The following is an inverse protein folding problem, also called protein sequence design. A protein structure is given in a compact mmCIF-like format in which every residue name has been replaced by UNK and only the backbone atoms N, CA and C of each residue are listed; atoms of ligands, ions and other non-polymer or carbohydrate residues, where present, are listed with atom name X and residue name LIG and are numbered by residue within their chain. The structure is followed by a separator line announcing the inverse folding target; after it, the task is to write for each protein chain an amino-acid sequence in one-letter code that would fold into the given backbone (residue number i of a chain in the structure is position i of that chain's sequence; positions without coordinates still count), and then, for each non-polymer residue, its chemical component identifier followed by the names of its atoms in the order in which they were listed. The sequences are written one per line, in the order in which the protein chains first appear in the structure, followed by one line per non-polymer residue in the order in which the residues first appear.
data_IF_679305166176
#
_entry.id   IF_679305166176
#
_cell.length_a   1.000
_cell.length_b   1.000
_cell.length_c   1.000
_cell.angle_alpha   90.00
_cell.angle_beta   90.00
_cell.angle_gamma   90.00
#
_symmetry.space_group_name_H-M   'P 1'
#
loop_
_entity.id
_entity.type
_entity.pdbx_description
1 polymer ?
#
# COMPACT_ATOMS: atom_id res chain seq x y z
N UNK A 1 -44.43 -0.71 -17.44
CA UNK A 1 -44.62 -0.01 -15.54
C UNK A 1 -44.97 0.96 -15.32
N UNK A 2 -44.15 2.57 -15.56
CA UNK A 2 -44.49 3.30 -15.67
C UNK A 2 -45.72 3.76 -15.64
N UNK A 3 -45.90 3.54 -16.69
CA UNK A 3 -47.52 3.77 -17.24
C UNK A 3 -48.70 3.11 -16.20
N UNK A 4 -48.53 1.72 -15.95
CA UNK A 4 -49.30 0.98 -14.83
C UNK A 4 -49.26 2.15 -13.03
N UNK A 5 -48.31 2.34 -12.62
CA UNK A 5 -47.84 3.21 -11.56
C UNK A 5 -48.66 4.00 -11.78
N UNK A 6 -48.24 4.89 -12.84
CA UNK A 6 -49.15 6.24 -13.55
C UNK A 6 -50.64 6.18 -13.48
N UNK A 7 -51.45 5.09 -14.16
CA UNK A 7 -52.65 4.82 -14.41
C UNK A 7 -53.22 4.69 -12.31
N UNK A 8 -52.45 3.83 -11.83
CA UNK A 8 -52.86 3.17 -10.61
C UNK A 8 -53.27 4.54 -9.55
N UNK A 9 -52.12 5.49 -9.55
CA UNK A 9 -51.88 6.77 -8.72
C UNK A 9 -53.16 7.66 -9.54
N UNK A 10 -53.71 7.53 -10.58
CA UNK A 10 -55.05 8.21 -11.17
C UNK A 10 -56.67 7.07 -10.55
N UNK A 11 -55.76 6.02 -10.37
CA UNK A 11 -57.33 5.93 -9.58
C UNK A 11 -58.10 6.79 -8.91
N UNK A 12 -57.29 7.09 -7.70
CA UNK A 12 -57.45 8.02 -6.63
C UNK A 12 -58.02 7.20 -4.98
N UNK A 13 -58.52 6.48 -5.10
CA UNK A 13 -59.35 5.04 -4.33
C UNK A 13 -58.68 4.10 -4.34
N UNK A 14 -58.42 3.51 -3.01
CA UNK A 14 -57.54 2.55 -2.94
C UNK A 14 -57.91 0.99 -3.00
N UNK A 15 -59.63 1.05 -2.98
CA UNK A 15 -60.11 -0.33 -3.02
C UNK A 15 -60.43 0.23 -4.80
N UNK A 16 -60.30 0.97 -5.84
CA UNK A 16 -60.20 1.12 -7.28
C UNK A 16 -58.90 0.33 -7.71
N UNK A 17 -57.71 0.58 -7.19
CA UNK A 17 -56.39 0.20 -6.93
C UNK A 17 -56.70 -1.10 -6.54
N UNK A 18 -57.08 -1.82 -5.94
CA UNK A 18 -57.14 -3.42 -6.00
C UNK A 18 -58.05 -4.16 -6.66
N UNK A 19 -59.26 -3.88 -6.77
CA UNK A 19 -60.28 -4.32 -7.71
C UNK A 19 -59.07 -3.71 -9.16
N UNK A 20 -58.79 -3.28 -9.53
CA UNK A 20 -57.93 -2.67 -10.76
C UNK A 20 -56.95 -3.74 -10.84
N UNK A 21 -56.36 -4.37 -9.79
CA UNK A 21 -54.78 -5.43 -9.51
C UNK A 21 -55.46 -6.87 -9.47
N UNK A 22 -56.55 -6.75 -9.12
CA UNK A 22 -57.36 -8.36 -9.40
C UNK A 22 -58.30 -8.37 -10.88
N UNK A 23 -58.26 -8.02 -11.78
CA UNK A 23 -58.76 -7.92 -13.19
C UNK A 23 -57.93 -8.87 -13.66
N UNK A 24 -58.64 -10.08 -14.51
CA UNK A 24 -57.61 -10.58 -15.64
C UNK A 24 -56.89 -10.50 -16.42
N UNK A 25 -57.79 -8.86 -16.93
CA UNK A 25 -56.53 -7.90 -17.87
C UNK A 25 -55.07 -7.65 -17.60
N UNK A 26 -55.16 -7.18 -16.22
CA UNK A 26 -54.44 -6.83 -15.57
C UNK A 26 -53.39 -8.06 -15.33
N UNK A 27 -53.72 -9.21 -15.18
CA UNK A 27 -53.18 -9.99 -14.42
C UNK A 27 -52.41 -10.83 -15.55
N UNK A 28 -52.84 -10.93 -16.92
CA UNK A 28 -51.96 -11.27 -18.27
C UNK A 28 -51.44 -10.62 -18.78
N UNK A 29 -51.86 -8.79 -18.59
CA UNK A 29 -50.92 -8.29 -19.32
C UNK A 29 -49.38 -7.95 -18.48
N UNK A 30 -49.27 -8.24 -16.94
CA UNK A 30 -48.60 -8.19 -16.09
C UNK A 30 -47.62 -9.48 -16.46
N UNK A 31 -48.10 -10.96 -16.43
CA UNK A 31 -47.89 -11.92 -16.49
C UNK A 31 -47.20 -12.18 -17.79
N UNK A 32 -47.19 -11.19 -19.20
CA UNK A 32 -46.41 -11.78 -20.60
C UNK A 32 -44.82 -10.42 -19.55
N UNK A 33 -44.63 -10.01 -18.88
CA UNK A 33 -43.31 -9.37 -18.14
C UNK A 33 -42.68 -10.44 -17.64
N UNK A 34 -42.03 -10.92 -17.43
CA UNK A 34 -40.46 -11.78 -16.91
C UNK A 34 -39.71 -11.07 -16.01
N UNK A 35 -40.44 -10.88 -14.50
CA UNK A 35 -39.47 -9.86 -13.64
C UNK A 35 -38.14 -10.47 -13.63
N UNK A 36 -38.43 -11.82 -13.52
CA UNK A 36 -36.88 -12.77 -13.43
C UNK A 36 -35.92 -12.74 -14.73
N UNK A 37 -36.04 -12.29 -15.72
CA UNK A 37 -35.59 -12.46 -16.94
C UNK A 37 -34.97 -10.49 -17.52
N UNK A 38 -36.13 -10.26 -16.70
CA UNK A 38 -35.53 -8.47 -16.94
C UNK A 38 -34.17 -8.38 -15.72
N UNK A 39 -34.93 -8.54 -14.67
CA UNK A 39 -33.36 -8.96 -13.78
C UNK A 39 -32.38 -9.49 -14.24
N UNK A 40 -32.33 -10.73 -14.85
CA UNK A 40 -31.07 -10.88 -15.37
C UNK A 40 -30.09 -10.23 -16.02
N UNK A 41 -30.93 -9.83 -17.24
CA UNK A 41 -30.82 -8.67 -18.50
C UNK A 41 -29.82 -7.28 -17.16
N UNK A 42 -30.65 -7.16 -16.40
CA UNK A 42 -29.85 -5.38 -15.99
C UNK A 42 -28.39 -6.74 -14.66
N UNK A 43 -28.88 -6.82 -14.27
CA UNK A 43 -27.84 -8.04 -13.81
C UNK A 43 -26.65 -7.97 -14.66
N UNK A 44 -26.68 -8.35 -15.37
CA UNK A 44 -25.60 -8.71 -16.34
C UNK A 44 -24.93 -7.32 -17.01
N UNK A 45 -25.51 -6.29 -17.74
CA UNK A 45 -25.57 -4.42 -17.68
C UNK A 45 -24.69 -3.99 -16.66
N UNK A 46 -25.26 -4.15 -15.75
CA UNK A 46 -24.72 -3.76 -14.12
C UNK A 46 -23.42 -4.25 -13.66
N UNK A 47 -23.10 -5.91 -13.55
CA UNK A 47 -22.27 -6.47 -13.08
C UNK A 47 -20.83 -6.02 -13.92
N UNK A 48 -21.08 -6.50 -15.29
CA UNK A 48 -20.03 -6.94 -16.37
C UNK A 48 -19.09 -5.61 -16.29
N UNK A 49 -19.79 -4.53 -16.52
CA UNK A 49 -18.05 -3.42 -15.83
C UNK A 49 -17.62 -3.61 -14.21
N UNK A 50 -18.11 -4.01 -13.47
CA UNK A 50 -17.44 -3.70 -12.40
C UNK A 50 -16.42 -4.75 -12.78
N UNK A 51 -17.05 -6.36 -12.64
CA UNK A 51 -16.15 -7.58 -12.96
C UNK A 51 -14.71 -6.83 -13.95
N UNK A 52 -14.80 -6.60 -15.03
CA UNK A 52 -13.61 -5.82 -15.69
C UNK A 52 -12.79 -5.08 -14.98
N UNK A 53 -13.38 -3.97 -14.21
CA UNK A 53 -12.52 -3.28 -13.13
C UNK A 53 -11.78 -4.18 -12.12
N UNK A 54 -12.29 -5.00 -11.78
CA UNK A 54 -11.91 -5.80 -10.39
C UNK A 54 -10.96 -6.95 -10.79
N UNK A 55 -10.26 -6.79 -11.43
CA UNK A 55 -8.93 -7.55 -12.36
C UNK A 55 -8.07 -6.80 -11.60
N UNK A 56 -6.90 -7.64 -11.19
CA UNK A 56 -5.97 -7.18 -9.81
C UNK A 56 -4.96 -5.96 -10.83
N UNK A 57 -5.14 -5.93 -12.16
CA UNK A 57 -4.03 -5.21 -13.29
C UNK A 57 -5.20 -4.17 -13.57
N UNK A 58 -6.10 -4.14 -13.61
CA UNK A 58 -6.92 -2.64 -13.73
C UNK A 58 -7.26 -1.94 -12.52
N UNK A 59 -7.49 -2.91 -11.53
CA UNK A 59 -7.66 -2.32 -10.18
C UNK A 59 -7.39 -0.56 -9.90
N UNK A 60 -5.83 -0.85 -10.00
CA UNK A 60 -5.38 0.91 -9.39
C UNK A 60 -5.11 1.47 -10.67
N UNK A 61 -5.81 1.21 -11.98
CA UNK A 61 -5.95 2.25 -12.74
C UNK A 61 -6.35 3.34 -12.52
N UNK A 62 -5.72 4.46 -13.14
CA UNK A 62 -6.49 6.07 -12.79
C UNK A 62 -7.94 6.38 -13.80
N UNK A 63 -8.77 6.75 -13.45
CA UNK A 63 -9.74 7.31 -14.13
C UNK A 63 -9.13 8.87 -14.95
N UNK A 64 -9.95 8.59 -15.78
CA UNK A 64 -9.71 9.70 -17.18
C UNK A 64 -9.78 10.70 -16.41
N UNK A 65 -9.34 11.78 -15.97
CA UNK A 65 -9.50 13.20 -15.43
C UNK A 65 -10.08 13.80 -17.32
N UNK A 66 -11.19 14.22 -17.16
CA UNK A 66 -11.99 14.76 -18.68
C UNK A 66 -11.33 16.31 -18.47
N UNK A 67 -9.96 15.64 -19.66
CA UNK A 67 -9.32 17.06 -20.16
C UNK A 67 -9.63 18.02 -21.05
N UNK A 68 -11.18 18.28 -20.90
CA UNK A 68 -12.12 19.37 -21.37
C UNK A 68 -12.63 19.92 -20.53
N UNK A 69 -11.84 20.63 -20.28
CA UNK A 69 -12.60 22.33 -20.07
C UNK A 69 -12.87 22.82 -21.68
N UNK A 70 -14.40 23.52 -21.48
CA UNK A 70 -14.51 24.33 -22.24
C UNK A 70 -15.74 23.42 -23.05
N UNK A 71 -17.09 23.63 -22.21
CA UNK A 71 -18.34 23.70 -22.96
C UNK A 71 -19.33 23.61 -22.30
N UNK A 72 -19.70 24.97 -21.35
CA UNK A 72 -21.25 24.87 -20.63
C UNK A 72 -22.27 24.63 -21.66
N UNK A 73 -22.85 23.57 -21.22
CA UNK A 73 -24.07 23.12 -21.20
C UNK A 73 -24.46 21.78 -22.14
N UNK A 74 -24.70 20.70 -20.71
CA UNK A 74 -25.52 19.58 -20.69
C UNK A 74 -24.06 18.19 -20.33
N UNK A 75 -24.91 17.90 -19.15
CA UNK A 75 -24.89 16.96 -18.72
C UNK A 75 -23.57 16.56 -17.35
N UNK A 76 -24.07 16.60 -16.26
CA UNK A 76 -23.48 16.63 -14.90
C UNK A 76 -22.98 15.03 -14.83
N UNK A 77 -22.92 13.99 -15.69
CA UNK A 77 -22.78 12.45 -15.58
C UNK A 77 -21.41 12.44 -15.94
N UNK A 78 -20.23 13.06 -15.74
CA UNK A 78 -18.94 12.56 -16.16
C UNK A 78 -18.04 13.42 -15.85
N UNK A 79 -18.34 13.60 -14.77
CA UNK A 79 -17.09 13.66 -13.96
C UNK A 79 -16.75 12.83 -12.91
N UNK A 80 -15.75 12.36 -13.09
CA UNK A 80 -14.81 11.20 -12.05
C UNK A 80 -14.93 11.58 -10.57
N UNK A 81 -15.85 11.07 -9.76
CA UNK A 81 -16.14 11.59 -8.66
C UNK A 81 -14.36 10.84 -7.35
N UNK A 82 -14.19 9.64 -8.22
CA UNK A 82 -13.02 8.78 -7.22
C UNK A 82 -11.92 8.85 -8.15
N UNK A 83 -10.66 9.09 -7.68
CA UNK A 83 -9.50 9.14 -8.46
C UNK A 83 -9.22 7.08 -9.37
N UNK A 84 -9.82 5.93 -8.75
CA UNK A 84 -9.15 5.27 -9.60
C UNK A 84 -10.81 4.79 -10.12
N UNK A 85 -10.46 3.59 -10.97
CA UNK A 85 -11.41 3.39 -12.15
C UNK A 85 -12.46 2.38 -11.95
N UNK A 86 -11.66 1.36 -10.50
CA UNK A 86 -12.50 0.53 -9.92
C UNK A 86 -13.75 1.20 -8.92
N UNK A 87 -13.17 2.32 -8.23
CA UNK A 87 -13.98 2.82 -7.39
C UNK A 87 -15.49 3.89 -8.14
N UNK A 88 -15.03 4.36 -9.12
CA UNK A 88 -16.11 5.03 -10.29
C UNK A 88 -17.27 3.65 -11.06
N UNK A 89 -15.99 2.58 -10.95
CA UNK A 89 -17.17 1.58 -11.57
C UNK A 89 -18.25 0.90 -10.55
N UNK A 90 -17.93 0.94 -9.33
CA UNK A 90 -18.70 0.53 -8.44
C UNK A 90 -19.69 1.62 -8.34
N UNK A 91 -19.43 2.61 -7.87
CA UNK A 91 -20.68 4.07 -7.63
C UNK A 91 -21.71 3.78 -8.95
N UNK A 92 -20.76 3.80 -10.04
CA UNK A 92 -21.61 3.91 -11.21
C UNK A 92 -23.09 2.59 -11.24
N UNK A 93 -22.35 1.90 -10.55
CA UNK A 93 -23.23 0.67 -10.62
C UNK A 93 -24.55 0.63 -9.89
N UNK A 94 -23.83 0.80 -8.90
CA UNK A 94 -24.56 1.60 -7.53
C UNK A 94 -25.71 2.31 -8.15
N UNK A 95 -25.36 3.14 -8.22
CA UNK A 95 -26.11 4.34 -8.57
C UNK A 95 -27.26 4.09 -10.40
N UNK A 96 -26.72 3.23 -10.60
CA UNK A 96 -27.67 2.19 -11.71
C UNK A 96 -28.56 1.64 -11.60
N UNK A 97 -28.63 0.74 -10.32
CA UNK A 97 -29.30 0.38 -10.03
C UNK A 97 -30.96 0.73 -9.16
N UNK A 98 -30.44 1.90 -9.00
CA UNK A 98 -31.98 2.94 -8.86
C UNK A 98 -32.07 4.06 -9.89
N UNK A 99 -31.66 3.85 -10.99
CA UNK A 99 -31.88 4.74 -12.01
C UNK A 99 -33.40 4.35 -12.27
N UNK A 100 -34.18 5.61 -12.59
CA UNK A 100 -35.86 5.40 -12.93
C UNK A 100 -36.13 4.63 -14.07
N UNK A 101 -35.25 4.53 -14.84
CA UNK A 101 -35.40 3.86 -16.22
C UNK A 101 -34.43 2.36 -16.02
N UNK A 102 -34.19 1.63 -14.67
CA UNK A 102 -33.85 0.56 -14.51
C UNK A 102 -34.63 -0.04 -12.97
N UNK A 103 -34.81 0.66 -12.28
CA UNK A 103 -35.27 0.55 -10.90
C UNK A 103 -36.84 -0.38 -10.96
N UNK A 104 -37.29 -1.71 -10.77
CA UNK A 104 -38.58 -1.85 -10.36
C UNK A 104 -38.85 -1.91 -8.63
N UNK A 105 -39.74 -1.34 -8.00
CA UNK A 105 -39.70 -1.58 -6.75
C UNK A 105 -40.53 -2.85 -6.09
N UNK A 106 -41.62 -3.78 -7.02
CA UNK A 106 -41.61 -4.95 -7.29
C UNK A 106 -40.70 -6.12 -7.21
N UNK A 107 -39.55 -5.70 -7.93
CA UNK A 107 -38.05 -6.77 -7.45
C UNK A 107 -36.91 -5.84 -6.69
N UNK A 108 -37.23 -4.59 -5.84
CA UNK A 108 -36.77 -4.24 -4.89
C UNK A 108 -35.57 -5.15 -4.00
N UNK A 109 -36.18 -6.11 -3.21
CA UNK A 109 -35.05 -7.10 -2.95
C UNK A 109 -34.21 -7.56 -3.54
N UNK A 110 -33.86 -8.09 -4.84
CA UNK A 110 -32.70 -8.23 -5.95
C UNK A 110 -32.29 -7.42 -6.16
N UNK A 111 -31.96 -5.69 -6.26
CA UNK A 111 -31.92 -4.58 -6.67
C UNK A 111 -31.07 -4.33 -5.26
N UNK A 112 -31.46 -4.40 -3.83
CA UNK A 112 -30.75 -4.21 -2.86
C UNK A 112 -29.72 -5.35 -2.39
N UNK A 113 -29.86 -6.75 -2.74
CA UNK A 113 -29.10 -7.69 -2.82
C UNK A 113 -28.06 -7.46 -4.00
N UNK A 114 -28.28 -6.82 -4.86
CA UNK A 114 -27.20 -6.69 -5.90
C UNK A 114 -26.28 -5.50 -4.98
N UNK A 115 -26.91 -4.49 -4.69
CA UNK A 115 -26.13 -3.30 -4.24
C UNK A 115 -25.20 -4.12 -3.35
N UNK A 116 -25.52 -4.54 -2.15
CA UNK A 116 -24.56 -5.57 -1.43
C UNK A 116 -23.14 -6.20 -2.22
N UNK A 117 -23.96 -6.90 -2.61
CA UNK A 117 -22.97 -7.69 -3.69
C UNK A 117 -21.92 -6.85 -4.16
N UNK A 118 -22.11 -6.13 -4.88
CA UNK A 118 -21.31 -5.24 -5.59
C UNK A 118 -20.19 -4.42 -4.26
N UNK A 119 -20.79 -4.08 -3.20
CA UNK A 119 -19.33 -3.47 -1.93
C UNK A 119 -19.21 -4.45 -1.84
N UNK A 120 -19.47 -6.09 -1.84
CA UNK A 120 -18.66 -7.31 -1.12
C UNK A 120 -17.55 -7.20 -2.06
N UNK A 121 -17.82 -7.72 -3.42
CA UNK A 121 -16.99 -7.97 -4.77
C UNK A 121 -15.69 -6.40 -5.00
N UNK A 122 -16.27 -5.32 -4.58
CA UNK A 122 -15.10 -4.62 -4.57
C UNK A 122 -14.31 -4.61 -2.99
N UNK A 123 -14.74 -5.29 -1.89
CA UNK A 123 -14.12 -5.59 -0.42
C UNK A 123 -13.03 -6.62 -0.93
N UNK A 124 -13.91 -7.77 -1.43
CA UNK A 124 -12.91 -8.73 -2.14
C UNK A 124 -11.50 -8.33 -3.10
N UNK A 125 -11.95 -7.04 -4.00
CA UNK A 125 -10.79 -6.49 -5.38
C UNK A 125 -9.84 -6.01 -4.19
N UNK A 126 -9.93 -5.25 -3.24
CA UNK A 126 -9.12 -4.79 -2.55
C UNK A 126 -8.13 -5.40 -1.85
N UNK A 127 -9.01 -6.85 -1.00
CA UNK A 127 -8.43 -8.49 -0.60
C UNK A 127 -7.30 -8.81 -1.99
N UNK A 128 -7.60 -8.42 -2.86
CA UNK A 128 -7.02 -9.33 -4.07
C UNK A 128 -5.85 -8.72 -4.54
N UNK A 129 -5.84 -6.84 -4.54
CA UNK A 129 -4.52 -6.14 -4.62
C UNK A 129 -3.82 -5.90 -3.68
N UNK A 130 -4.23 -6.19 -2.43
CA UNK A 130 -2.99 -6.26 -1.04
C UNK A 130 -2.59 -7.52 -1.24
N UNK A 131 -2.92 -9.08 -1.61
CA UNK A 131 -2.65 -9.52 -1.18
C UNK A 131 -1.60 -10.39 -2.53
N UNK A 132 -1.71 -10.10 -3.41
CA UNK A 132 -0.61 -9.55 -4.62
C UNK A 132 0.56 -8.89 -4.31
N UNK A 133 0.31 -7.54 -4.05
CA UNK A 133 1.21 -6.85 -3.52
C UNK A 133 2.18 -6.72 -2.35
N UNK A 134 1.60 -7.69 -1.34
CA UNK A 134 2.03 -8.02 -0.08
C UNK A 134 2.98 -9.63 -0.49
N UNK A 135 2.45 -10.38 -1.00
CA UNK A 135 2.78 -12.07 -0.71
C UNK A 135 4.38 -11.85 -1.45
N UNK A 136 4.71 -10.72 -2.37
CA UNK A 136 6.09 -11.14 -2.97
C UNK A 136 6.95 -10.38 -1.89
N UNK A 137 6.77 -9.98 -1.10
CA UNK A 137 7.12 -8.98 0.18
C UNK A 137 8.20 -10.29 0.64
N UNK A 138 7.59 -11.19 1.05
CA UNK A 138 8.32 -12.47 1.61
C UNK A 138 8.47 -13.36 0.96
N UNK A 139 8.58 -13.39 -0.39
CA UNK A 139 9.35 -14.61 -1.22
C UNK A 139 10.91 -13.92 -1.03
N UNK A 140 11.90 -14.53 -0.07
CA UNK A 140 13.13 -15.21 -0.10
C UNK A 140 13.45 -16.11 -1.56
N UNK A 141 14.19 -16.02 -2.09
CA UNK A 141 14.92 -16.89 -3.45
C UNK A 141 14.94 -18.03 -2.47
N UNK A 142 14.23 -19.53 -2.76
CA UNK A 142 14.28 -20.65 -1.98
C UNK A 142 15.15 -21.46 -3.12
N UNK A 143 16.27 -21.74 -2.72
CA UNK A 143 16.96 -22.47 -3.29
C UNK A 143 16.13 -23.46 -3.59
N UNK A 144 16.05 -24.27 -4.56
CA UNK A 144 15.56 -25.60 -4.83
C UNK A 144 16.11 -26.52 -4.20
N UNK A 145 15.29 -27.20 -3.30
CA UNK A 145 15.23 -28.74 -2.67
C UNK A 145 14.24 -29.73 -3.19
N UNK A 146 14.36 -30.78 -4.51
CA UNK A 146 13.77 -31.50 -4.82
C UNK A 146 12.70 -32.27 -4.05
N UNK A 147 11.60 -32.73 -4.27
CA UNK A 147 11.38 -34.07 -4.29
C UNK A 147 9.82 -34.23 -3.03
N UNK A 148 9.08 -35.03 -3.60
CA UNK A 148 8.11 -35.78 -3.70
C UNK A 148 6.60 -35.26 -2.91
N UNK A 149 5.54 -35.41 -3.82
CA UNK A 149 4.02 -35.93 -3.53
C UNK A 149 3.95 -37.20 -2.34
N UNK A 150 2.72 -37.26 -1.80
CA UNK A 150 1.94 -37.73 -2.52
C UNK A 150 0.55 -37.24 -1.52
N UNK A 151 -0.08 -36.96 -2.85
CA UNK A 151 -1.67 -38.06 -3.15
C UNK A 151 -2.87 -38.08 -1.10
N UNK A 152 -3.74 -37.30 -1.99
CA UNK A 152 -5.17 -37.64 -1.73
C UNK A 152 -5.95 -37.61 -0.19
N UNK A 153 -7.37 -36.83 -0.32
CA UNK A 153 -8.34 -37.23 0.24
C UNK A 153 -9.16 -35.85 0.68
N UNK A 154 -10.39 -35.80 0.10
CA UNK A 154 -11.35 -35.70 -0.14
C UNK A 154 -12.16 -34.68 0.94
N UNK A 155 -13.43 -33.94 0.34
CA UNK A 155 -14.73 -33.56 0.49
C UNK A 155 -15.10 -33.00 1.39
N UNK A 156 -15.83 -31.26 1.23
CA UNK A 156 -17.23 -31.65 1.18
C UNK A 156 -17.26 -29.70 0.77
N UNK A 157 -18.63 -29.88 0.05
CA UNK A 157 -19.41 -29.01 -0.62
C UNK A 157 -19.70 -27.65 -0.08
N UNK A 158 -19.20 -26.82 -0.97
CA UNK A 158 -19.56 -25.71 -0.93
C UNK A 158 -20.10 -24.95 -2.48
N UNK A 159 -21.44 -25.16 -2.82
CA UNK A 159 -21.65 -24.38 -4.19
C UNK A 159 -20.70 -23.40 -4.77
N UNK A 160 -19.88 -23.75 -5.86
CA UNK A 160 -19.18 -22.91 -6.91
C UNK A 160 -20.16 -22.89 -7.51
N UNK A 161 -20.25 -21.52 -8.46
CA UNK A 161 -20.81 -20.76 -9.42
C UNK A 161 -19.99 -21.28 -10.70
N UNK A 162 -19.83 -22.00 -11.39
CA UNK A 162 -19.05 -22.33 -12.53
C UNK A 162 -19.76 -21.89 -14.04
N UNK A 163 -18.30 -20.57 -14.29
CA UNK A 163 -17.98 -19.69 -15.06
C UNK A 163 -18.15 -20.93 -16.44
N UNK A 164 -19.30 -20.97 -17.34
CA UNK A 164 -19.28 -21.79 -18.50
C UNK A 164 -18.54 -20.76 -19.36
N UNK A 165 -17.37 -21.60 -20.18
CA UNK A 165 -16.32 -21.17 -21.00
C UNK A 165 -17.23 -22.09 -22.05
N UNK A 166 -17.64 -21.18 -23.21
CA UNK A 166 -17.92 -21.96 -24.91
C UNK A 166 -16.51 -21.63 -25.15
N UNK A 167 -15.92 -23.12 -25.54
CA UNK A 167 -14.69 -23.48 -26.81
C UNK A 167 -15.23 -23.12 -28.38
N UNK A 168 -14.47 -22.03 -28.83
CA UNK A 168 -14.98 -21.70 -29.86
C UNK A 168 -12.91 -22.36 -31.08
N UNK A 169 -13.29 -23.70 -31.34
CA UNK A 169 -12.59 -24.43 -32.08
C UNK A 169 -11.94 -23.71 -33.79
N UNK A 170 -11.39 -23.16 -33.67
CA UNK A 170 -10.89 -23.44 -35.09
C UNK A 170 -9.47 -24.24 -35.60
N UNK A 171 -9.85 -25.15 -35.86
CA UNK A 171 -9.04 -25.75 -37.29
C UNK A 171 -8.67 -25.33 -38.12
N UNK A 172 -7.14 -25.16 -38.15
CA UNK A 172 -6.52 -25.37 -39.75
C UNK A 172 -4.78 -25.93 -39.63
N UNK A 173 -5.08 -27.16 -40.53
CA UNK A 173 -4.09 -27.74 -41.26
C UNK A 173 -2.89 -27.08 -41.15
N UNK A 174 -2.26 -28.83 -40.99
CA UNK A 174 -0.58 -28.74 -41.04
C UNK A 174 -0.28 -28.64 -42.26
N UNK A 175 1.22 -27.92 -42.15
CA UNK A 175 2.05 -28.11 -43.16
C UNK A 175 3.50 -28.55 -42.92
N UNK A 176 3.72 -29.86 -43.25
CA UNK A 176 5.33 -30.47 -43.08
C UNK A 176 6.40 -29.74 -43.64
N UNK A 177 7.36 -29.57 -43.30
CA UNK A 177 8.81 -29.45 -43.81
C UNK A 177 9.57 -29.92 -42.87
N UNK A 178 10.66 -30.37 -43.15
CA UNK A 178 12.08 -31.14 -42.78
C UNK A 178 13.00 -29.95 -42.98
N UNK A 179 13.63 -29.83 -42.02
CA UNK A 179 15.40 -29.43 -42.45
C UNK A 179 15.86 -28.73 -41.63
N UNK A 180 16.87 -29.65 -40.39
CA UNK A 180 18.48 -29.36 -40.30
C UNK A 180 18.34 -28.81 -38.87
N UNK A 181 19.22 -29.71 -38.09
CA UNK A 181 19.46 -29.61 -36.71
C UNK A 181 20.57 -28.20 -36.75
N UNK A 182 19.97 -27.42 -35.87
CA UNK A 182 21.36 -26.45 -34.99
C UNK A 182 21.08 -26.48 -33.43
N UNK A 183 22.65 -26.21 -32.99
CA UNK A 183 22.33 -26.92 -32.09
C UNK A 183 21.67 -26.33 -30.51
N UNK A 184 21.73 -27.45 -29.82
CA UNK A 184 20.49 -26.96 -28.18
C UNK A 184 21.77 -25.56 -27.40
N UNK A 185 22.22 -25.44 -27.46
CA UNK A 185 23.13 -24.29 -26.88
C UNK A 185 22.32 -23.08 -26.79
N UNK A 186 21.26 -22.49 -27.99
CA UNK A 186 21.70 -20.78 -28.71
C UNK A 186 19.83 -20.62 -27.96
N UNK A 187 19.19 -21.67 -27.86
CA UNK A 187 17.88 -22.10 -27.08
C UNK A 187 17.61 -21.25 -25.64
N UNK A 188 18.57 -22.09 -24.79
CA UNK A 188 18.53 -21.66 -23.53
C UNK A 188 18.74 -20.44 -23.07
N UNK A 189 19.86 -19.74 -23.88
CA UNK A 189 20.41 -18.33 -23.60
C UNK A 189 19.46 -17.44 -23.93
N UNK A 190 18.18 -17.75 -24.74
CA UNK A 190 17.31 -16.81 -24.98
C UNK A 190 16.14 -16.98 -24.33
N UNK A 191 16.04 -18.24 -23.57
CA UNK A 191 14.84 -18.28 -22.83
C UNK A 191 15.12 -17.42 -20.87
N UNK A 192 16.63 -17.62 -20.99
CA UNK A 192 16.35 -17.33 -19.42
C UNK A 192 16.91 -15.58 -19.59
N UNK A 193 16.97 -14.98 -20.76
CA UNK A 193 17.22 -13.12 -20.94
C UNK A 193 15.73 -12.94 -21.01
N UNK A 194 14.36 -14.04 -22.04
CA UNK A 194 13.44 -13.51 -21.45
C UNK A 194 12.61 -13.66 -20.23
N UNK A 195 13.17 -14.52 -19.42
CA UNK A 195 13.09 -14.85 -18.28
C UNK A 195 13.39 -13.65 -17.21
N UNK A 196 14.36 -13.22 -17.18
CA UNK A 196 14.98 -12.01 -16.71
C UNK A 196 14.39 -11.08 -16.74
N UNK A 197 14.20 -10.75 -17.93
CA UNK A 197 13.20 -9.47 -18.40
C UNK A 197 12.01 -9.01 -18.46
N UNK A 198 11.18 -10.24 -18.26
CA UNK A 198 9.60 -10.70 -17.88
C UNK A 198 9.97 -9.97 -16.16
N UNK A 199 10.82 -10.66 -15.58
CA UNK A 199 10.60 -10.45 -13.89
C UNK A 199 11.34 -9.24 -13.66
N UNK A 200 12.18 -8.41 -14.66
CA UNK A 200 12.22 -7.04 -14.31
C UNK A 200 11.11 -5.96 -14.58
N UNK A 201 10.20 -6.19 -15.54
CA UNK A 201 8.84 -5.78 -16.07
C UNK A 201 7.74 -5.79 -15.16
N UNK A 202 8.16 -7.17 -14.39
CA UNK A 202 7.06 -7.27 -13.30
C UNK A 202 7.35 -6.65 -11.88
N UNK A 203 8.71 -6.54 -11.58
CA UNK A 203 9.29 -5.45 -10.32
C UNK A 203 8.87 -4.22 -10.72
N UNK A 204 8.91 -3.23 -11.62
CA UNK A 204 8.76 -2.19 -12.24
C UNK A 204 7.47 -1.84 -12.26
N UNK A 205 6.47 -2.54 -12.69
CA UNK A 205 4.62 -2.93 -13.24
C UNK A 205 4.57 -2.58 -11.63
N UNK A 206 5.40 -3.59 -10.25
CA UNK A 206 4.35 -3.39 -8.96
C UNK A 206 5.02 -2.67 -7.99
N UNK A 207 5.83 -1.83 -8.42
CA UNK A 207 6.60 -0.78 -7.92
C UNK A 207 5.15 0.85 -8.00
N UNK A 208 4.85 0.33 -9.31
CA UNK A 208 4.24 1.46 -9.55
C UNK A 208 2.59 1.22 -8.94
N UNK A 209 2.43 -0.46 -9.07
CA UNK A 209 1.07 -0.37 -7.89
C UNK A 209 1.23 0.15 -6.67
N UNK A 210 2.43 -0.52 -5.91
CA UNK A 210 2.52 0.10 -4.67
C UNK A 210 2.55 1.83 -4.62
N UNK A 211 2.68 2.24 -5.48
CA UNK A 211 2.76 4.32 -5.24
C UNK A 211 0.97 4.29 -5.15
N UNK A 212 0.39 3.76 -6.35
CA UNK A 212 -1.14 3.56 -5.95
C UNK A 212 -1.59 3.38 -5.04
N UNK A 213 -1.31 2.78 -3.83
CA UNK A 213 -1.86 2.55 -2.19
C UNK A 213 -2.37 3.40 -1.69
N UNK A 214 -1.86 4.81 -1.81
CA UNK A 214 -2.42 5.84 -1.02
C UNK A 214 -3.25 6.54 -1.59
N UNK A 215 -3.96 6.18 -3.00
CA UNK A 215 -4.81 6.63 -3.83
C UNK A 215 -6.17 5.33 -3.68
N UNK A 216 -6.03 4.24 -3.36
CA UNK A 216 -6.97 3.19 -2.83
C UNK A 216 -7.17 3.58 -1.72
N UNK A 217 -6.63 3.85 -0.25
CA UNK A 217 -6.76 4.29 0.76
C UNK A 217 -7.83 5.33 0.64
N UNK A 218 -7.38 6.60 0.14
CA UNK A 218 -8.16 7.61 -0.12
C UNK A 218 -9.56 7.10 -0.56
N UNK A 219 -10.05 6.48 -1.93
CA UNK A 219 -11.13 6.13 -2.36
C UNK A 219 -11.67 5.18 -1.40
N UNK A 220 -11.09 4.37 -0.66
CA UNK A 220 -11.86 3.56 0.08
C UNK A 220 -12.64 4.26 1.25
N UNK A 221 -11.57 5.50 1.72
CA UNK A 221 -12.23 6.20 2.87
C UNK A 221 -13.41 7.44 2.31
N UNK A 222 -13.33 8.06 1.20
CA UNK A 222 -14.33 8.95 0.51
C UNK A 222 -15.30 7.82 -0.25
N UNK A 223 -15.43 6.71 -0.75
CA UNK A 223 -16.23 6.10 -1.03
C UNK A 223 -17.74 5.51 0.00
N UNK A 224 -16.82 5.07 1.16
CA UNK A 224 -17.65 4.37 2.32
C UNK A 224 -18.80 5.71 3.38
N UNK A 225 -17.63 6.93 3.33
CA UNK A 225 -18.29 8.12 3.52
C UNK A 225 -19.42 8.39 2.32
N UNK A 226 -19.37 8.41 1.47
CA UNK A 226 -20.18 8.60 -0.07
C UNK A 226 -21.56 7.67 0.24
N UNK A 227 -21.22 6.72 0.31
CA UNK A 227 -22.50 5.47 0.50
C UNK A 227 -23.45 5.54 1.78
N UNK A 228 -22.76 5.82 3.03
CA UNK A 228 -23.00 6.16 4.40
C UNK A 228 -24.00 7.36 4.31
N UNK A 229 -23.56 8.60 3.55
CA UNK A 229 -24.33 9.99 3.91
C UNK A 229 -25.14 10.59 3.07
N UNK A 230 -24.42 10.03 1.65
CA UNK A 230 -25.25 10.81 0.19
C UNK A 230 -25.66 9.58 -0.59
N UNK A 231 -25.59 8.77 -0.87
CA UNK A 231 -26.17 7.43 -1.44
C UNK A 231 -27.29 7.09 -1.12
N UNK A 232 -27.76 6.73 0.37
CA UNK A 232 -28.60 6.22 0.62
C UNK A 232 -29.64 7.19 0.54
N UNK A 233 -29.53 8.73 1.31
CA UNK A 233 -30.13 9.48 1.30
C UNK A 233 -30.71 9.90 0.13
N UNK A 234 -29.94 10.38 -1.01
CA UNK A 234 -30.28 11.08 -2.06
C UNK A 234 -30.42 10.21 -3.49
N UNK A 235 -30.07 8.66 -3.38
CA UNK A 235 -30.63 8.09 -4.31
C UNK A 235 -31.40 7.04 -4.03
N UNK A 236 -31.37 6.43 -2.68
CA UNK A 236 -31.98 5.00 -2.32
C UNK A 236 -33.18 5.57 -2.34
N UNK A 237 -33.37 6.43 -0.52
CA UNK A 237 -34.68 7.02 -0.01
C UNK A 237 -35.74 7.26 -1.15
N UNK A 238 -35.42 8.08 -2.13
CA UNK A 238 -36.42 8.47 -2.86
C UNK A 238 -37.16 7.58 -3.73
N UNK A 239 -36.61 6.22 -3.70
CA UNK A 239 -37.49 4.92 -4.68
C UNK A 239 -37.63 4.04 -4.04
N UNK A 240 -37.92 4.56 -2.25
CA UNK A 240 -38.18 3.42 -1.42
C UNK A 240 -40.11 3.91 -0.72
N UNK A 241 -39.82 5.12 -1.25
CA UNK A 241 -41.23 5.78 -0.25
C UNK A 241 -42.34 4.92 0.51
N UNK A 242 -42.76 4.33 -0.37
CA UNK A 242 -43.54 3.52 -0.05
C UNK A 242 -43.51 2.45 1.31
N UNK A 243 -41.57 2.39 1.53
CA UNK A 243 -41.73 1.24 2.58
C UNK A 243 -41.95 2.00 3.75
N UNK A 244 -42.15 0.90 5.08
CA UNK A 244 -42.03 1.72 6.71
C UNK A 244 -40.75 2.14 7.05
N UNK A 245 -40.80 3.09 8.12
CA UNK A 245 -39.54 3.54 8.46
C UNK A 245 -38.44 2.70 9.31
N UNK A 246 -38.82 1.72 9.97
CA UNK A 246 -37.98 0.59 10.22
C UNK A 246 -37.77 -0.54 9.25
N UNK A 247 -37.84 -0.63 7.79
CA UNK A 247 -37.41 -1.63 6.56
C UNK A 247 -36.57 -0.12 5.99
N UNK A 248 -37.06 0.94 5.98
CA UNK A 248 -35.79 2.19 5.87
C UNK A 248 -34.53 1.87 6.72
N UNK A 249 -34.63 1.87 7.89
CA UNK A 249 -33.55 1.77 8.54
C UNK A 249 -33.17 0.83 8.88
N UNK A 250 -33.68 -0.50 8.20
CA UNK A 250 -32.64 -2.04 8.23
C UNK A 250 -32.14 -1.97 6.78
N UNK A 251 -32.52 -1.55 5.94
CA UNK A 251 -32.06 -1.23 4.39
C UNK A 251 -30.42 0.01 5.02
N UNK A 252 -30.43 0.61 5.51
CA UNK A 252 -29.47 2.20 6.13
C UNK A 252 -28.57 1.14 6.82
N UNK A 253 -29.10 0.66 7.66
CA UNK A 253 -28.15 -0.57 8.73
C UNK A 253 -27.32 -1.89 8.11
N UNK A 254 -27.96 -2.53 6.77
CA UNK A 254 -27.42 -3.51 6.14
C UNK A 254 -25.87 -2.72 4.84
N UNK A 255 -26.60 -1.74 4.53
CA UNK A 255 -25.49 -0.71 3.92
C UNK A 255 -24.45 -0.53 4.45
N UNK A 256 -25.00 0.25 5.90
CA UNK A 256 -23.33 0.37 6.87
C UNK A 256 -22.32 -0.47 7.15
N UNK A 257 -23.56 -2.24 7.63
CA UNK A 257 -22.56 -3.21 7.34
C UNK A 257 -21.27 -3.34 6.17
N UNK A 258 -22.24 -3.07 5.10
CA UNK A 258 -21.80 -3.59 3.60
C UNK A 258 -20.21 -2.80 3.65
N UNK A 259 -20.26 -1.38 4.35
CA UNK A 259 -19.57 -0.51 3.77
C UNK A 259 -18.07 -0.56 4.92
N UNK A 260 -18.49 -1.18 6.33
CA UNK A 260 -17.78 -2.03 7.05
C UNK A 260 -16.47 -2.96 6.51
N UNK A 261 -17.26 -4.04 5.63
CA UNK A 261 -16.31 -4.77 5.47
C UNK A 261 -15.34 -4.31 4.13
N UNK A 262 -15.55 -3.18 3.88
CA UNK A 262 -14.68 -2.60 2.71
C UNK A 262 -13.71 -1.65 3.64
N UNK A 263 -14.20 -0.72 4.69
CA UNK A 263 -13.22 -0.33 5.82
C UNK A 263 -12.33 -0.80 6.65
N UNK A 264 -12.97 -2.29 6.76
CA UNK A 264 -11.34 -3.33 7.45
C UNK A 264 -10.28 -3.21 6.74
N UNK A 265 -10.40 -2.85 5.67
CA UNK A 265 -9.08 -2.80 4.62
C UNK A 265 -8.35 -1.91 5.11
N UNK A 266 -7.92 -0.78 5.42
CA UNK A 266 -7.80 0.38 5.75
C UNK A 266 -6.46 -0.05 6.38
N UNK A 267 -6.43 -0.80 7.45
CA UNK A 267 -5.18 -0.90 8.34
C UNK A 267 -4.43 -2.05 7.56
N UNK A 268 -4.41 -2.63 6.35
CA UNK A 268 -3.95 -3.61 5.93
C UNK A 268 -3.23 -2.38 4.75
N UNK A 269 -3.83 -1.69 4.10
CA UNK A 269 -3.51 -1.14 2.87
C UNK A 269 -2.21 0.31 4.01
N UNK A 270 -2.81 0.47 4.95
CA UNK A 270 -1.89 1.59 5.49
C UNK A 270 -0.82 1.12 5.75
N UNK A 271 -1.18 -0.43 6.69
CA UNK A 271 0.41 -0.85 6.64
C UNK A 271 1.19 -1.39 5.57
N UNK A 272 0.77 -1.53 4.87
CA UNK A 272 1.70 -1.82 3.37
C UNK A 272 2.33 -0.10 2.64
N UNK A 273 1.66 0.52 2.87
CA UNK A 273 1.90 2.03 2.42
C UNK A 273 3.58 2.28 3.77
N UNK A 274 2.99 1.79 4.68
CA UNK A 274 4.25 2.07 5.56
C UNK A 274 5.46 1.12 5.11
N UNK A 275 4.75 -0.02 4.86
CA UNK A 275 5.98 -0.94 4.47
C UNK A 275 6.83 -0.99 3.54
N UNK A 276 6.02 -0.11 2.58
CA UNK A 276 6.57 0.26 0.94
C UNK A 276 7.76 0.92 1.15
N UNK A 277 7.73 2.20 1.88
CA UNK A 277 8.38 3.28 1.98
C UNK A 277 9.73 2.79 2.73
N UNK A 278 9.29 2.43 4.36
CA UNK A 278 10.30 2.19 5.43
C UNK A 278 11.34 1.15 4.45
N UNK A 279 11.14 0.31 4.09
CA UNK A 279 11.61 -0.92 3.04
C UNK A 279 12.75 -0.18 2.16
N UNK A 280 12.30 1.11 1.16
CA UNK A 280 12.83 2.16 0.87
C UNK A 280 14.58 2.44 1.33
N UNK A 281 13.82 3.08 2.53
CA UNK A 281 14.62 3.88 3.25
C UNK A 281 15.71 2.44 3.97
N UNK A 282 15.61 1.75 4.27
CA UNK A 282 16.13 0.82 5.56
C UNK A 282 17.46 0.46 4.34
N UNK A 283 17.49 0.16 3.07
CA UNK A 283 18.27 -0.15 1.98
C UNK A 283 19.74 0.58 1.93
N UNK A 284 19.45 1.44 2.68
CA UNK A 284 20.59 2.73 2.99
C UNK A 284 21.31 2.30 4.53
N UNK A 285 20.78 2.23 5.40
CA UNK A 285 21.32 2.17 6.43
C UNK A 285 22.40 0.91 6.34
N UNK A 286 22.72 -0.14 5.83
CA UNK A 286 23.82 -1.04 5.85
C UNK A 286 25.44 -0.13 5.84
N UNK A 287 24.90 1.09 5.44
CA UNK A 287 26.17 1.65 5.05
C UNK A 287 26.72 2.32 6.59
N UNK A 288 26.13 2.13 7.33
CA UNK A 288 26.63 2.11 9.07
C UNK A 288 27.52 1.38 9.46
N UNK A 289 27.71 0.53 9.05
CA UNK A 289 28.99 -0.29 9.36
C UNK A 289 30.53 -0.13 8.39
N UNK A 290 30.03 0.72 7.12
CA UNK A 290 31.22 0.94 6.27
C UNK A 290 32.10 2.25 7.27
N UNK A 291 31.58 2.88 8.55
CA UNK A 291 32.25 3.88 9.26
C UNK A 291 33.17 3.54 9.50
N UNK A 292 33.47 2.32 10.62
CA UNK A 292 34.73 1.70 10.93
C UNK A 292 35.87 1.41 9.94
N UNK A 293 35.05 1.30 8.76
CA UNK A 293 36.29 1.07 7.43
C UNK A 293 36.46 2.61 6.99
N UNK A 294 35.76 3.56 7.43
CA UNK A 294 36.24 5.07 6.62
C UNK A 294 37.28 5.30 8.00
N UNK A 295 37.51 5.45 9.12
CA UNK A 295 38.40 5.94 9.80
C UNK A 295 39.45 5.07 10.13
N UNK A 296 39.72 3.38 10.54
CA UNK A 296 40.34 2.73 10.94
C UNK A 296 41.87 2.72 10.18
N UNK A 297 42.42 2.80 10.36
CA UNK A 297 44.00 2.77 9.35
C UNK A 297 43.85 4.03 8.16
N UNK A 298 42.92 4.80 8.27
CA UNK A 298 43.08 5.75 7.49
C UNK A 298 43.41 7.45 7.46
N UNK A 299 44.09 7.67 9.26
CA UNK A 299 44.14 8.81 9.15
C UNK A 299 43.50 9.76 9.20
N UNK A 300 42.35 9.38 8.85
CA UNK A 300 41.16 10.82 8.30
C UNK A 300 41.25 11.43 9.82
N UNK A 301 40.61 13.02 9.32
CA UNK A 301 40.21 14.24 10.21
C UNK A 301 39.18 13.82 11.03
N UNK A 302 39.03 14.31 12.41
CA UNK A 302 37.65 14.71 13.38
C UNK A 302 36.73 14.88 12.37
N UNK A 303 35.69 14.01 12.51
CA UNK A 303 33.89 14.50 11.54
C UNK A 303 33.68 15.25 12.10
N UNK A 304 33.41 16.36 10.81
CA UNK A 304 32.97 17.73 11.09
C UNK A 304 31.19 17.69 10.38
N UNK A 305 31.00 16.52 9.48
CA UNK A 305 30.08 16.61 8.77
C UNK A 305 29.05 15.30 8.31
N UNK A 306 28.02 15.20 8.50
CA UNK A 306 26.93 13.68 8.05
C UNK A 306 27.52 13.21 7.25
N UNK A 307 27.52 11.84 7.31
CA UNK A 307 27.83 11.01 5.96
C UNK A 307 26.31 11.07 4.74
N UNK A 308 26.80 10.87 3.77
CA UNK A 308 25.94 10.85 2.76
C UNK A 308 25.16 10.05 2.98
N UNK A 309 25.01 8.49 3.52
CA UNK A 309 23.91 7.66 3.58
C UNK A 309 22.41 8.12 4.28
N UNK A 310 22.77 9.42 5.42
CA UNK A 310 21.39 9.50 6.39
C UNK A 310 20.54 10.44 4.87
N UNK A 311 20.70 11.34 3.90
CA UNK A 311 20.34 11.96 3.06
C UNK A 311 19.64 10.51 2.02
N UNK A 312 20.22 9.73 1.85
CA UNK A 312 19.95 9.11 1.02
C UNK A 312 18.75 7.94 1.84
N UNK A 313 18.64 7.44 3.15
CA UNK A 313 17.37 7.41 3.92
C UNK A 313 16.63 7.71 4.46
N UNK A 314 17.10 9.96 3.73
CA UNK A 314 15.75 10.58 4.29
C UNK A 314 14.75 10.38 2.69
N UNK A 315 15.56 10.71 1.67
CA UNK A 315 14.80 11.17 0.45
C UNK A 315 13.59 10.41 0.59
N UNK A 316 13.45 8.84 0.35
CA UNK A 316 12.31 8.17 -0.04
C UNK A 316 11.28 8.75 0.95
N UNK A 317 11.24 8.97 2.61
CA UNK A 317 10.28 9.56 2.90
C UNK A 317 9.76 11.41 2.74
N UNK A 318 10.59 11.72 2.88
CA UNK A 318 10.38 13.44 1.95
C UNK A 318 9.70 13.57 0.79
N UNK A 319 10.27 12.69 -0.19
CA UNK A 319 9.73 12.15 -1.50
C UNK A 319 8.07 12.32 -1.33
N UNK A 320 7.42 11.16 -0.85
CA UNK A 320 6.15 10.76 -0.15
C UNK A 320 5.31 11.96 0.48
N UNK A 321 6.28 12.37 1.76
CA UNK A 321 5.59 13.87 2.16
C UNK A 321 5.34 14.79 1.39
N UNK A 322 6.26 14.82 0.77
CA UNK A 322 6.01 16.12 -0.54
C UNK A 322 4.53 15.74 -1.37
N UNK A 323 4.72 14.39 -2.04
CA UNK A 323 3.71 14.06 -3.03
C UNK A 323 2.86 13.76 -2.76
N UNK A 324 2.70 13.29 -1.47
CA UNK A 324 1.19 12.93 -0.69
C UNK A 324 0.37 14.14 -0.18
N UNK A 325 1.35 15.25 0.50
CA UNK A 325 0.64 16.50 1.09
C UNK A 325 -0.27 16.59 0.90
N UNK A 326 -0.53 17.07 -0.56
CA UNK A 326 -1.49 17.70 -1.23
C UNK A 326 -2.70 17.16 -1.53
N UNK A 327 -2.64 15.58 -1.22
CA UNK A 327 -3.93 14.80 -1.64
C UNK A 327 -4.60 14.25 -0.24
N UNK A 328 -2.98 14.23 0.64
CA UNK A 328 -3.73 13.08 2.03
C UNK A 328 -4.44 14.35 3.38
N UNK A 329 -5.53 14.03 3.87
CA UNK A 329 -5.79 14.46 5.32
C UNK A 329 -4.57 14.29 5.92
N UNK A 330 -4.01 15.82 6.62
CA UNK A 330 -2.97 16.12 7.71
C UNK A 330 -2.69 14.68 8.59
N UNK A 331 -3.66 14.55 9.45
CA UNK A 331 -3.62 13.11 10.25
C UNK A 331 -3.41 12.03 9.35
N UNK A 332 -3.69 11.78 8.84
CA UNK A 332 -3.15 10.55 8.24
C UNK A 332 -1.88 10.53 7.76
N UNK A 333 -1.52 11.91 7.03
CA UNK A 333 0.03 11.53 6.51
C UNK A 333 1.01 11.58 7.98
N UNK A 334 0.22 12.65 9.00
CA UNK A 334 1.31 12.57 10.33
C UNK A 334 1.72 11.28 10.91
N UNK A 335 0.06 10.42 10.72
CA UNK A 335 0.14 9.33 11.43
C UNK A 335 1.42 8.11 10.19
N UNK A 336 1.21 8.25 9.06
CA UNK A 336 1.82 7.27 8.32
C UNK A 336 3.37 7.42 8.52
N UNK A 337 3.63 9.04 8.77
CA UNK A 337 4.94 9.37 8.62
C UNK A 337 5.77 9.34 10.18
N UNK A 338 5.09 8.93 11.17
CA UNK A 338 5.25 8.70 12.10
C UNK A 338 5.74 7.08 12.53
N UNK A 339 5.10 6.51 11.89
CA UNK A 339 4.99 4.56 11.54
C UNK A 339 6.27 4.43 11.05
N UNK A 340 6.56 4.89 9.43
CA UNK A 340 7.38 4.65 8.59
C UNK A 340 8.98 5.39 9.30
N UNK A 341 8.86 6.43 9.97
CA UNK A 341 10.02 7.38 10.66
C UNK A 341 10.11 5.88 11.71
N UNK A 342 9.56 5.61 12.78
CA UNK A 342 9.60 4.55 13.77
C UNK A 342 10.14 3.06 13.25
N UNK A 343 9.75 2.66 12.52
CA UNK A 343 10.04 1.81 11.83
C UNK A 343 11.71 1.83 11.60
N UNK A 344 11.84 3.19 10.59
CA UNK A 344 13.91 3.57 10.58
C UNK A 344 14.83 3.66 11.29
N UNK A 345 13.88 4.44 12.68
CA UNK A 345 14.64 4.65 13.67
C UNK A 345 14.75 3.25 14.34
N UNK A 346 14.06 2.69 14.35
CA UNK A 346 14.49 1.07 15.71
C UNK A 346 15.34 0.47 14.79
N UNK A 347 15.62 -0.16 13.39
CA UNK A 347 16.43 -0.56 12.62
C UNK A 347 17.98 0.62 12.64
N UNK A 348 17.88 1.53 12.27
CA UNK A 348 18.78 2.61 13.05
C UNK A 348 19.56 2.28 14.03
N UNK A 349 18.90 2.26 15.47
CA UNK A 349 19.24 1.96 16.58
C UNK A 349 20.22 0.95 16.84
N UNK A 350 19.21 -0.61 15.56
CA UNK A 350 19.88 -1.72 16.16
C UNK A 350 21.37 -1.83 15.55
N UNK A 351 21.43 -1.05 14.14
CA UNK A 351 22.91 -1.28 13.15
C UNK A 351 24.05 -0.28 14.43
N UNK A 352 23.57 1.01 14.52
CA UNK A 352 24.18 1.56 15.69
C UNK A 352 24.37 0.93 16.93
N UNK A 353 23.61 0.57 17.48
CA UNK A 353 24.16 -0.10 18.70
C UNK A 353 25.05 -1.94 18.77
N UNK A 354 25.11 -2.28 17.41
CA UNK A 354 26.07 -3.27 16.97
C UNK A 354 27.10 -2.65 16.20
N UNK A 355 26.91 -1.87 15.74
CA UNK A 355 28.72 -0.54 15.51
C UNK A 355 29.33 -0.16 16.40
N UNK A 356 28.93 0.19 17.58
CA UNK A 356 28.83 0.66 18.82
C UNK A 356 29.75 -0.61 19.74
N UNK A 357 29.24 -1.59 19.68
CA UNK A 357 28.97 -3.00 20.69
C UNK A 357 30.81 -3.64 19.61
N UNK A 358 30.65 -3.49 18.43
CA UNK A 358 31.85 -3.53 17.95
C UNK A 358 33.15 -3.04 18.08
N UNK A 359 33.09 -1.65 17.97
CA UNK A 359 34.17 -0.67 18.63
C UNK A 359 34.47 -1.12 20.05
N UNK A 360 33.60 -1.20 20.89
CA UNK A 360 33.79 -1.89 22.28
C UNK A 360 34.49 -3.00 22.04
N UNK A 361 33.97 -4.16 21.58
CA UNK A 361 34.88 -5.58 21.56
C UNK A 361 36.19 -5.62 21.04
N UNK A 362 36.73 -4.08 19.91
CA UNK A 362 37.91 -4.14 19.58
C UNK A 362 38.84 -3.51 20.49
N UNK A 363 38.32 -2.08 21.49
CA UNK A 363 39.19 -1.57 21.89
C UNK A 363 39.70 -2.60 23.31
N UNK A 364 38.73 -3.20 23.82
CA UNK A 364 38.86 -4.05 24.90
C UNK A 364 39.90 -5.24 24.55
N UNK A 365 39.95 -5.61 23.08
CA UNK A 365 41.13 -6.68 22.71
C UNK A 365 42.40 -6.00 22.40
N UNK A 366 41.94 -4.79 21.96
CA UNK A 366 43.53 -4.01 22.12
C UNK A 366 44.10 -3.48 23.78
N UNK A 367 43.11 -3.18 24.08
CA UNK A 367 44.05 -3.02 25.37
C UNK A 367 44.53 -4.26 26.10
N UNK A 368 44.03 -5.25 25.72
CA UNK A 368 44.57 -6.82 26.92
C UNK A 368 45.75 -6.78 25.75
N UNK A 369 45.87 -6.51 24.22
CA UNK A 369 46.88 -7.54 23.82
C UNK A 369 48.34 -6.83 24.63
N UNK A 370 48.17 -5.03 24.40
CA UNK A 370 48.71 -4.28 25.14
C UNK A 370 49.13 -4.61 26.05
N UNK A 371 48.42 -4.81 27.31
CA UNK A 371 48.88 -5.47 28.40
C UNK A 371 49.54 -6.46 28.90
N UNK A 372 49.46 -7.44 27.73
CA UNK A 372 50.30 -9.01 27.60
C UNK A 372 51.72 -8.32 26.99
N UNK A 373 51.74 -7.43 26.20
CA UNK A 373 53.07 -7.26 25.54
C UNK A 373 54.01 -6.40 26.61
N UNK A 374 53.06 -5.45 27.47
CA UNK A 374 53.98 -4.42 28.31
C UNK A 374 54.41 -5.77 29.62
N UNK A 375 53.92 -7.19 29.82
CA UNK A 375 54.34 -7.90 30.50
C UNK A 375 55.16 -8.77 30.19
N UNK A 376 55.15 -8.82 28.63
CA UNK A 376 56.41 -9.79 28.54
C UNK A 376 57.35 -8.69 28.11
N UNK A 377 57.61 -7.33 27.59
CA UNK A 377 58.90 -6.60 27.81
C UNK A 377 59.65 -6.16 28.99
N UNK A 378 59.02 -6.71 30.07
CA UNK A 378 59.78 -6.68 31.14
C UNK A 378 61.12 -6.01 31.38
N UNK A 379 61.95 -5.66 31.47
CA UNK A 379 63.04 -5.18 31.49
C UNK A 379 63.46 -5.35 30.35
N UNK A 380 63.53 -4.11 29.68
CA UNK A 380 64.99 -2.96 28.41
C UNK A 380 63.75 -1.33 28.67
N UNK A 381 64.51 -0.78 29.16
CA UNK A 381 64.86 0.57 29.41
C UNK A 381 64.78 1.24 28.07
N UNK A 382 63.57 1.68 27.31
CA UNK A 382 63.69 2.87 26.81
C UNK A 382 62.34 3.86 26.52
N UNK A 383 62.82 4.61 27.27
CA UNK A 383 61.78 5.60 27.16
C UNK A 383 61.58 6.78 26.35
N UNK A 384 61.15 6.14 25.46
CA UNK A 384 60.98 6.90 23.95
C UNK A 384 59.92 8.10 24.72
N UNK A 385 60.76 9.37 24.91
CA UNK A 385 59.93 10.79 24.80
C UNK A 385 58.71 10.82 24.32
N UNK A 386 57.41 10.51 25.31
CA UNK A 386 56.24 11.11 25.16
C UNK A 386 56.16 13.05 24.88
N UNK A 387 55.99 12.66 23.30
CA UNK A 387 56.34 14.49 22.84
C UNK A 387 55.16 14.42 23.05
N UNK A 388 54.82 15.82 24.10
CA UNK A 388 53.15 16.34 24.57
C UNK A 388 53.03 17.16 23.10
N UNK A 389 52.40 16.16 22.64
CA UNK A 389 51.51 16.73 21.27
C UNK A 389 50.22 16.43 21.66
N UNK A 390 49.70 17.53 21.11
CA UNK A 390 48.07 17.74 21.02
C UNK A 390 47.11 15.90 21.03
N UNK A 391 46.39 15.93 22.15
CA UNK A 391 45.93 14.44 22.20
C UNK A 391 45.00 14.00 20.88
N UNK A 392 45.97 13.06 20.06
CA UNK A 392 45.47 12.46 18.79
C UNK A 392 44.26 11.71 19.30
N UNK A 393 42.91 12.13 18.93
CA UNK A 393 41.27 11.71 19.36
C UNK A 393 41.59 9.96 18.61
N UNK A 394 41.31 9.18 19.27
CA UNK A 394 41.50 7.60 18.14
C UNK A 394 40.09 7.62 17.72
N UNK A 395 40.71 6.10 16.90
CA UNK A 395 40.30 6.21 15.60
C UNK A 395 38.45 5.83 16.38
N UNK A 396 38.56 4.79 17.09
CA UNK A 396 37.26 4.17 17.23
C UNK A 396 36.49 5.42 17.93
N UNK A 397 37.17 6.93 18.82
CA UNK A 397 36.44 8.14 19.39
C UNK A 397 35.51 8.79 17.75
N UNK A 398 36.74 8.87 16.96
CA UNK A 398 36.45 9.43 15.63
C UNK A 398 35.10 8.40 15.09
N UNK A 399 34.66 7.51 15.23
CA UNK A 399 33.55 6.51 14.51
C UNK A 399 32.71 6.70 15.88
N UNK A 400 32.62 6.60 16.73
CA UNK A 400 31.62 7.42 17.90
C UNK A 400 31.13 8.92 17.77
N UNK A 401 32.12 9.95 17.34
CA UNK A 401 31.78 11.46 16.73
C UNK A 401 30.53 11.19 15.67
N UNK A 402 31.30 9.92 14.49
CA UNK A 402 30.53 10.51 13.17
C UNK A 402 28.91 9.99 13.21
N UNK A 403 28.87 8.48 14.41
CA UNK A 403 27.42 8.18 14.19
C UNK A 403 26.86 9.13 15.39
N UNK A 404 27.92 10.31 16.02
CA UNK A 404 26.68 11.10 16.97
C UNK A 404 26.30 12.39 15.73
N UNK A 405 27.30 12.85 14.80
CA UNK A 405 26.71 13.76 13.89
C UNK A 405 25.86 13.23 12.96
N UNK A 406 26.05 12.17 12.66
CA UNK A 406 25.08 11.72 11.80
C UNK A 406 23.59 11.58 12.14
N UNK A 407 23.43 11.00 13.36
CA UNK A 407 22.02 10.56 14.51
C UNK A 407 21.68 12.05 14.41
N UNK A 408 22.40 13.36 14.58
CA UNK A 408 22.41 14.87 15.00
C UNK A 408 21.05 15.07 13.78
N UNK A 409 21.97 14.86 12.81
CA UNK A 409 22.05 15.29 11.36
C UNK A 409 20.51 14.67 10.58
N UNK A 410 20.35 13.41 10.99
CA UNK A 410 18.75 12.62 10.93
C UNK A 410 17.72 13.37 11.74
N UNK A 411 17.71 13.58 12.95
CA UNK A 411 16.86 14.07 13.90
C UNK A 411 16.51 15.36 13.32
N UNK A 412 17.54 16.40 12.72
CA UNK A 412 17.16 17.44 12.14
C UNK A 412 16.35 17.67 10.95
N UNK A 413 17.18 16.96 10.09
CA UNK A 413 15.94 16.50 8.74
C UNK A 413 14.46 15.97 9.38
N UNK A 414 14.00 15.14 9.90
CA UNK A 414 13.00 15.17 10.36
C UNK A 414 12.35 16.50 11.17
N UNK A 415 12.56 17.02 11.84
CA UNK A 415 11.88 18.60 12.24
C UNK A 415 11.90 19.26 11.95
N UNK A 416 12.88 19.50 10.21
CA UNK A 416 12.92 20.76 9.76
C UNK A 416 12.01 20.44 8.51
N UNK A 417 11.98 18.91 8.10
CA UNK A 417 11.55 18.09 6.49
C UNK A 417 9.88 18.52 6.35
N UNK A 418 9.66 17.83 8.16
CA UNK A 418 8.36 17.27 8.34
C UNK A 418 7.57 17.73 9.38
N UNK A 419 8.19 18.77 9.84
CA UNK A 419 7.18 19.40 11.09
C UNK A 419 7.00 18.50 12.10
N UNK A 420 7.55 17.04 12.57
CA UNK A 420 7.51 16.39 13.18
C UNK A 420 8.32 16.54 14.73
N UNK A 421 7.81 16.40 16.00
CA UNK A 421 8.62 16.61 17.04
C UNK A 421 9.43 14.95 16.98
N UNK A 422 10.68 15.41 17.30
CA UNK A 422 11.79 14.11 17.83
C UNK A 422 11.34 13.29 18.82
N UNK A 423 10.49 14.11 19.55
CA UNK A 423 9.69 13.72 20.94
C UNK A 423 8.56 12.56 21.13
N UNK A 424 8.15 12.74 19.61
CA UNK A 424 6.79 11.70 19.31
C UNK A 424 7.52 10.10 18.90
N UNK A 425 8.58 10.16 18.74
CA UNK A 425 8.68 8.77 18.43
C UNK A 425 9.86 8.25 19.33
N UNK A 426 9.43 7.43 20.05
CA UNK A 426 10.47 6.60 21.40
C UNK A 426 11.93 6.05 20.74
N UNK A 427 11.97 5.62 19.51
CA UNK A 427 13.01 5.41 19.46
C UNK A 427 14.37 5.91 18.80
N UNK A 428 13.67 7.22 18.33
CA UNK A 428 14.52 8.84 18.19
C UNK A 428 15.30 9.07 19.08
N UNK A 429 14.07 8.91 20.55
CA UNK A 429 15.15 9.69 21.35
C UNK A 429 16.08 8.40 22.40
N UNK A 430 15.69 7.24 22.05
CA UNK A 430 16.55 6.61 22.39
C UNK A 430 17.99 6.45 21.70
N UNK A 431 18.17 6.09 20.48
CA UNK A 431 18.82 6.56 19.89
C UNK A 431 19.66 7.63 19.83
N UNK A 432 19.33 8.51 20.18
CA UNK A 432 19.92 10.05 20.43
C UNK A 432 20.63 9.92 21.86
N UNK A 433 19.93 9.45 22.83
CA UNK A 433 20.57 8.99 24.40
C UNK A 433 21.94 7.96 24.01
N UNK A 434 21.96 6.77 23.07
CA UNK A 434 22.79 6.11 22.89
C UNK A 434 24.27 6.84 22.33
N UNK A 435 23.79 7.71 21.12
CA UNK A 435 24.90 8.40 20.54
C UNK A 435 25.59 9.42 21.75
N UNK A 436 25.03 9.75 22.71
CA UNK A 436 25.30 10.98 23.46
C UNK A 436 25.97 10.40 24.63
N UNK A 437 26.06 8.95 24.91
CA UNK A 437 26.62 8.47 25.82
C UNK A 437 27.61 7.90 25.51
N UNK A 438 27.85 7.35 24.51
CA UNK A 438 28.90 7.06 23.50
C UNK A 438 29.86 7.53 23.12
N UNK A 439 29.76 8.97 23.40
CA UNK A 439 30.35 9.96 23.03
C UNK A 439 31.10 10.60 24.53
N UNK A 440 30.37 10.97 25.24
CA UNK A 440 30.93 11.80 26.98
C UNK A 440 31.82 11.73 27.15
N UNK A 441 32.95 10.68 26.69
CA UNK A 441 34.20 10.69 26.95
C UNK A 441 34.88 11.27 25.80
N UNK A 442 34.55 12.15 24.63
CA UNK A 442 35.56 12.74 23.72
C UNK A 442 34.76 13.93 23.65
N UNK A 443 33.64 14.05 24.14
CA UNK A 443 32.74 15.51 23.81
C UNK A 443 33.50 16.93 24.33
N UNK A 444 34.34 16.96 24.95
CA UNK A 444 35.09 18.05 25.69
C UNK A 444 35.79 18.35 24.66
N UNK A 445 36.46 17.61 24.32
CA UNK A 445 37.97 17.71 23.36
C UNK A 445 37.30 18.52 22.16
N UNK A 446 35.92 17.44 21.54
CA UNK A 446 35.12 17.55 20.54
C UNK A 446 34.43 19.06 19.88
N UNK A 447 33.85 19.54 21.01
CA UNK A 447 33.18 21.45 21.48
C UNK A 447 34.61 21.87 21.56
N UNK A 448 35.49 22.12 21.97
CA UNK A 448 36.78 22.92 21.77
C UNK A 448 37.61 23.16 20.09
N UNK A 449 37.39 22.20 19.58
CA UNK A 449 37.76 22.11 18.43
C UNK A 449 36.87 22.56 17.21
N UNK A 450 35.32 22.24 17.37
CA UNK A 450 34.41 23.21 16.69
C UNK A 450 34.76 24.53 16.71
N UNK A 451 33.86 24.91 17.83
CA UNK A 451 34.33 26.40 18.71
C UNK A 451 35.22 26.90 18.12
N UNK A 452 36.37 26.23 17.39
CA UNK A 452 37.72 26.83 16.92
C UNK A 452 37.16 27.81 14.84
N UNK A 453 37.06 25.97 14.84
CA UNK A 453 36.46 26.51 13.31
C UNK A 453 35.22 27.15 12.74
N UNK A 454 35.04 27.66 13.64
CA UNK A 454 33.07 28.52 13.24
C UNK A 454 33.60 30.21 13.58
N UNK A 455 34.85 30.61 13.96
CA UNK A 455 35.50 31.86 13.67
C UNK A 455 35.87 32.65 12.94
#
# INVERSE_FOLDING_TARGET
MEFLSEFERNLGFQEDVENFRQDNSYNNFVGRWSLAVYYQIRFREIALPIEISMDVDEFLNLSEKSSNIDNEQGSILNKSRFRLKSTNAVISALEKCWSPSIFLSAILHRFWKLNLQIIARHSMGIANVVTAICKEADAKPEKEMHSHTPTSLAVDDTVSISSARTDISNNSVVATQKGHSRSASDQNINADNVLIANEESNKVRRQKQKEKLVLMFLDITDLSKYIRTTFFDDTVLPMVTDLDDEMKQNLKVSLVEGCNSVLQHLQIVSSSIVQNISSKCLLHLNSVHDIQRLYRRTNRQVPSKPCPYITSVMLPIQQFFTETSTICPKDVLHNWSIDILSTVANEYLSVVSETLAAVQKMEESLKRLKKVRERTTGNAGDKAQEVVGVAKISDDDKIRLQLYVDVKHFISQIEKGMSIESREIKSILVLENLVIEATKACFDDYIAKIGESGS
#
